data_IF_657888969175
#
_entry.id   IF_657888969175
#
_cell.length_a   1.000
_cell.length_b   1.000
_cell.length_c   1.000
_cell.angle_alpha   90.00
_cell.angle_beta   90.00
_cell.angle_gamma   90.00
#
_symmetry.space_group_name_H-M   'P 1'
#
loop_
_entity.id
_entity.type
_entity.pdbx_description
1 polymer ?
#
# COMPACT_ATOMS: atom_id res chain seq x y z
N UNK A 1 5.63 -0.24 31.49
CA UNK A 1 6.43 -1.10 30.38
C UNK A 1 5.38 -1.15 29.53
N UNK A 2 5.88 -0.48 28.03
CA UNK A 2 4.99 -0.39 26.95
C UNK A 2 5.67 -1.75 26.70
N UNK A 3 4.58 -2.73 26.03
CA UNK A 3 4.16 -3.66 25.52
C UNK A 3 4.83 -3.90 23.91
N UNK A 4 5.85 -3.68 24.17
CA UNK A 4 6.17 -3.41 22.21
C UNK A 4 6.14 -4.59 21.56
N UNK A 5 5.64 -5.52 22.15
CA UNK A 5 5.26 -6.15 20.67
C UNK A 5 3.86 -5.97 20.26
N UNK A 6 2.98 -5.51 21.01
CA UNK A 6 1.63 -4.88 20.43
C UNK A 6 1.87 -3.74 19.87
N UNK A 7 2.62 -2.80 20.20
CA UNK A 7 2.70 -1.35 19.24
C UNK A 7 3.57 -1.68 18.20
N UNK A 8 4.33 -2.48 18.08
CA UNK A 8 5.32 -2.88 16.75
C UNK A 8 3.50 -3.82 15.59
N UNK A 9 3.00 -4.52 16.18
CA UNK A 9 2.03 -5.13 15.79
C UNK A 9 1.03 -4.52 15.11
N UNK A 10 0.58 -3.39 15.57
CA UNK A 10 -0.40 -2.16 15.87
C UNK A 10 0.24 -1.28 14.50
N UNK A 11 1.56 -0.81 14.58
CA UNK A 11 1.78 0.07 14.12
C UNK A 11 2.13 -0.10 12.38
N UNK A 12 2.55 -1.47 12.37
CA UNK A 12 2.90 -2.17 10.91
C UNK A 12 1.83 -1.89 10.22
N UNK A 13 1.71 -1.51 8.66
CA UNK A 13 0.97 -2.17 7.83
C UNK A 13 1.28 -3.41 7.03
N UNK A 14 2.73 -3.99 7.16
CA UNK A 14 3.21 -5.17 6.90
C UNK A 14 4.34 -5.65 7.59
N UNK A 15 3.92 -7.37 7.88
CA UNK A 15 5.45 -7.89 8.67
C UNK A 15 6.22 -8.39 8.32
N UNK A 16 7.58 -7.77 7.52
CA UNK A 16 8.14 -9.00 6.82
C UNK A 16 9.71 -9.44 7.88
N UNK A 17 9.80 -10.76 7.39
CA UNK A 17 10.82 -11.69 7.85
C UNK A 17 11.79 -11.95 6.94
N UNK A 18 12.78 -11.13 6.99
CA UNK A 18 13.99 -11.46 6.56
C UNK A 18 15.59 -11.11 6.37
N UNK A 19 16.06 -12.34 7.23
CA UNK A 19 15.97 -13.92 6.67
C UNK A 19 14.51 -14.55 7.62
N UNK A 20 13.88 -15.52 7.05
CA UNK A 20 12.81 -16.37 8.21
C UNK A 20 13.36 -17.69 8.32
N UNK A 21 14.01 -18.13 9.33
CA UNK A 21 15.00 -19.43 9.67
C UNK A 21 13.99 -20.43 9.72
N UNK A 22 14.26 -22.02 9.63
CA UNK A 22 13.27 -23.01 10.49
C UNK A 22 13.48 -22.24 11.29
N UNK A 23 13.47 -22.17 12.39
CA UNK A 23 13.45 -22.39 14.13
C UNK A 23 12.11 -21.17 14.23
N UNK A 24 12.29 -19.95 13.32
CA UNK A 24 11.37 -18.78 13.43
C UNK A 24 10.19 -19.13 12.83
N UNK A 25 10.10 -19.96 11.43
CA UNK A 25 9.42 -20.65 11.08
C UNK A 25 8.25 -21.61 11.98
N UNK A 26 9.06 -22.57 12.48
CA UNK A 26 8.04 -23.50 13.72
C UNK A 26 7.60 -22.91 14.47
N UNK A 27 8.39 -21.43 15.15
CA UNK A 27 7.41 -21.15 15.96
C UNK A 27 6.06 -20.65 15.76
N UNK A 28 6.31 -19.72 14.61
CA UNK A 28 5.11 -19.24 14.14
C UNK A 28 3.89 -20.32 13.81
N UNK A 29 4.46 -21.13 13.03
CA UNK A 29 3.48 -22.57 12.49
C UNK A 29 2.94 -22.89 13.74
N UNK A 30 3.40 -22.88 15.06
CA UNK A 30 2.91 -23.44 16.04
C UNK A 30 2.99 -22.71 17.84
N UNK A 31 2.64 -21.57 17.22
CA UNK A 31 2.17 -20.39 17.80
C UNK A 31 2.96 -20.27 19.69
N UNK A 32 4.11 -20.48 18.98
CA UNK A 32 5.50 -20.23 20.14
C UNK A 32 5.63 -18.89 20.01
N UNK A 33 5.98 -18.00 21.39
CA UNK A 33 6.35 -16.50 21.88
C UNK A 33 7.35 -16.62 22.85
N UNK A 34 8.23 -17.10 22.64
CA UNK A 34 9.44 -16.67 23.62
C UNK A 34 10.60 -15.86 23.57
N UNK A 35 10.15 -14.69 22.33
CA UNK A 35 11.18 -13.90 21.99
C UNK A 35 10.25 -12.57 21.31
N UNK A 36 10.74 -11.75 21.44
CA UNK A 36 9.92 -10.64 20.82
C UNK A 36 9.60 -10.87 19.41
N UNK A 37 10.29 -11.66 18.16
CA UNK A 37 10.13 -11.72 16.77
C UNK A 37 8.70 -12.71 17.29
N UNK A 38 8.79 -13.27 17.36
CA UNK A 38 7.63 -15.07 17.30
C UNK A 38 6.81 -14.67 18.34
N UNK A 39 6.73 -13.35 19.10
CA UNK A 39 5.43 -12.85 19.93
C UNK A 39 4.90 -11.48 19.15
N UNK A 40 5.69 -10.90 18.22
CA UNK A 40 4.68 -10.14 17.47
C UNK A 40 4.33 -10.75 16.41
N UNK A 41 4.84 -11.74 15.78
CA UNK A 41 4.24 -12.85 14.57
C UNK A 41 2.92 -13.24 15.16
N UNK A 42 2.93 -13.95 16.55
CA UNK A 42 1.81 -14.11 16.64
C UNK A 42 0.67 -13.16 17.00
N UNK A 43 0.98 -11.50 17.90
CA UNK A 43 -0.08 -10.78 17.86
C UNK A 43 -0.46 -10.18 16.64
N UNK A 44 0.01 -9.59 15.92
CA UNK A 44 0.10 -8.94 14.31
C UNK A 44 -1.67 -9.51 13.96
N UNK A 45 -2.09 -8.66 14.08
CA UNK A 45 -3.06 -8.76 12.80
C UNK A 45 -2.84 -8.09 11.29
N UNK A 46 -1.83 -8.12 11.02
CA UNK A 46 -0.82 -7.43 9.61
C UNK A 46 -0.73 -8.83 8.55
N UNK A 47 -0.70 -8.62 7.41
CA UNK A 47 -0.30 -9.33 6.71
C UNK A 47 1.42 -10.15 7.66
N UNK A 48 1.57 -10.94 6.79
CA UNK A 48 3.39 -11.47 7.08
C UNK A 48 3.94 -12.06 5.99
N UNK A 49 4.74 -11.56 5.70
CA UNK A 49 6.02 -11.96 4.21
C UNK A 49 7.12 -12.76 4.55
N UNK A 50 7.57 -13.67 4.57
CA UNK A 50 8.65 -14.45 5.04
C UNK A 50 9.57 -14.82 3.77
N UNK A 51 10.47 -14.79 4.25
CA UNK A 51 12.05 -14.71 3.35
C UNK A 51 12.70 -15.79 3.73
N UNK A 52 11.86 -17.19 3.39
CA UNK A 52 13.31 -18.53 3.93
C UNK A 52 14.52 -18.06 3.79
N UNK A 53 15.73 -18.65 4.69
CA UNK A 53 16.85 -18.62 4.70
C UNK A 53 17.28 -19.89 5.19
N UNK A 54 18.42 -20.74 4.42
CA UNK A 54 18.23 -21.90 5.43
C UNK A 54 18.96 -22.36 4.99
N UNK A 55 19.80 -23.81 5.06
CA UNK A 55 20.67 -24.70 4.35
C UNK A 55 19.76 -25.97 3.35
N UNK A 56 20.08 -26.38 2.32
CA UNK A 56 19.31 -27.42 1.44
C UNK A 56 18.87 -28.22 2.61
N UNK A 57 19.11 -29.15 3.33
CA UNK A 57 18.86 -29.94 3.81
C UNK A 57 17.73 -29.59 4.66
N UNK A 58 18.07 -28.85 5.28
CA UNK A 58 17.14 -27.92 6.10
C UNK A 58 15.53 -28.03 5.74
N UNK A 59 15.76 -26.86 4.28
CA UNK A 59 14.70 -26.58 3.62
C UNK A 59 13.35 -27.63 3.12
N UNK A 60 14.50 -28.82 2.54
CA UNK A 60 13.89 -30.03 1.72
C UNK A 60 13.12 -30.84 3.14
N UNK A 61 13.89 -30.81 4.53
CA UNK A 61 13.17 -31.11 5.81
C UNK A 61 12.04 -31.18 5.79
N UNK A 62 10.69 -32.53 5.75
CA UNK A 62 9.14 -32.71 5.66
C UNK A 62 9.06 -31.52 7.12
N UNK A 63 9.56 -31.57 8.31
CA UNK A 63 9.16 -31.04 9.36
C UNK A 63 9.32 -29.30 8.85
N UNK A 64 9.83 -28.64 8.31
CA UNK A 64 10.18 -27.12 7.81
C UNK A 64 9.19 -26.87 6.52
N UNK A 65 8.76 -28.12 5.61
CA UNK A 65 8.23 -28.55 4.83
C UNK A 65 6.20 -28.04 5.23
N UNK A 66 6.31 -28.87 6.65
CA UNK A 66 5.11 -29.15 7.01
C UNK A 66 4.66 -27.56 7.35
N UNK A 67 5.94 -27.00 8.48
CA UNK A 67 5.27 -25.92 8.68
C UNK A 67 5.02 -25.10 7.92
N UNK A 68 5.79 -24.68 6.76
CA UNK A 68 4.96 -23.87 5.61
C UNK A 68 4.12 -24.03 5.28
N UNK A 69 3.52 -25.36 5.01
CA UNK A 69 2.39 -25.78 4.27
C UNK A 69 1.42 -25.12 5.88
N UNK A 70 1.36 -25.09 6.60
CA UNK A 70 0.82 -24.99 8.06
C UNK A 70 0.37 -23.36 7.81
N UNK A 71 1.16 -22.23 7.60
CA UNK A 71 1.45 -20.76 7.67
C UNK A 71 0.73 -20.66 6.31
N UNK A 72 0.83 -21.51 5.47
CA UNK A 72 0.35 -20.88 4.16
C UNK A 72 -1.02 -21.34 4.00
N UNK A 73 -1.61 -22.12 5.00
CA UNK A 73 -3.29 -22.86 4.97
C UNK A 73 -4.39 -21.99 6.21
N UNK A 74 -3.44 -20.87 6.60
CA UNK A 74 -3.87 -19.76 7.63
C UNK A 74 -4.95 -18.92 6.98
N UNK A 75 -6.11 -19.77 6.74
CA UNK A 75 -6.78 -18.60 5.63
C UNK A 75 -7.43 -17.92 6.94
N UNK A 76 -8.09 -16.62 6.32
CA UNK A 76 -8.80 -15.79 7.00
C UNK A 76 -7.76 -15.25 8.48
N UNK A 77 -7.25 -15.33 8.96
CA UNK A 77 -5.91 -14.84 9.74
C UNK A 77 -4.56 -14.31 9.32
N UNK A 78 -5.17 -13.88 8.29
CA UNK A 78 -3.49 -12.64 7.69
C UNK A 78 -2.74 -13.90 7.13
N UNK A 79 -3.17 -14.57 5.92
CA UNK A 79 -2.13 -15.65 5.54
C UNK A 79 -1.16 -15.19 5.36
N UNK A 80 0.06 -16.05 5.92
CA UNK A 80 2.01 -15.91 5.90
C UNK A 80 2.06 -16.02 4.20
N UNK A 81 2.32 -14.99 3.75
CA UNK A 81 3.52 -15.09 2.11
C UNK A 81 4.35 -15.71 2.39
N UNK A 82 5.04 -16.15 1.47
CA UNK A 82 6.14 -16.33 1.41
C UNK A 82 7.15 -16.11 -0.29
N UNK A 83 8.65 -15.57 -0.34
CA UNK A 83 9.05 -15.32 -1.34
C UNK A 83 10.39 -16.06 -1.19
N UNK A 84 10.39 -16.71 -2.14
CA UNK A 84 11.96 -17.90 -2.50
C UNK A 84 11.58 -19.18 -1.86
N UNK A 85 12.60 -19.82 -0.88
CA UNK A 85 13.63 -19.41 -0.94
C UNK A 85 14.03 -19.73 -2.89
N UNK A 86 15.45 -18.61 -3.23
CA UNK A 86 16.31 -19.05 -4.08
C UNK A 86 16.93 -20.26 -4.13
N UNK A 87 17.48 -20.82 -5.21
CA UNK A 87 18.07 -21.96 -5.98
C UNK A 87 19.19 -21.31 -5.68
N UNK A 88 20.70 -22.05 -5.34
CA UNK A 88 21.99 -21.76 -5.30
C UNK A 88 22.80 -21.99 -4.50
N UNK A 89 24.33 -21.59 -5.11
CA UNK A 89 25.43 -21.87 -3.81
C UNK A 89 24.93 -21.55 -2.24
N UNK A 90 25.57 -22.25 -1.69
CA UNK A 90 25.73 -22.10 0.19
C UNK A 90 26.68 -21.72 0.84
N UNK A 91 27.21 -20.79 1.65
CA UNK A 91 28.27 -20.51 2.54
C UNK A 91 28.75 -21.96 2.82
N UNK A 92 27.59 -23.02 3.38
CA UNK A 92 28.06 -24.32 3.25
C UNK A 92 28.77 -25.02 2.29
N UNK A 93 29.34 -24.77 0.88
CA UNK A 93 28.93 -25.03 -0.67
C UNK A 93 28.56 -26.02 -0.96
N UNK A 94 27.25 -26.59 -0.67
CA UNK A 94 25.91 -27.23 -0.82
C UNK A 94 24.80 -26.01 -2.01
N UNK A 95 25.11 -26.88 -2.83
CA UNK A 95 23.63 -26.45 -4.20
C UNK A 95 22.60 -26.41 -3.94
N UNK A 96 21.51 -25.67 -4.34
CA UNK A 96 19.63 -25.79 -3.69
C UNK A 96 18.89 -25.01 -2.95
N UNK A 97 18.00 -24.74 -3.17
CA UNK A 97 16.95 -24.24 -2.80
C UNK A 97 17.30 -24.11 -1.07
N UNK A 98 17.26 -22.83 -0.81
CA UNK A 98 17.46 -22.21 0.70
C UNK A 98 18.26 -20.89 1.16
N UNK A 99 18.56 -20.39 -0.39
CA UNK A 99 19.01 -18.88 -0.15
C UNK A 99 17.88 -18.08 -0.04
N UNK A 100 18.11 -17.03 0.42
CA UNK A 100 17.07 -15.98 1.05
C UNK A 100 17.02 -15.19 -0.54
N UNK A 101 15.96 -15.03 -1.35
CA UNK A 101 15.42 -14.45 -2.35
C UNK A 101 15.78 -13.37 -2.23
N UNK A 102 16.47 -12.85 -3.67
CA UNK A 102 16.82 -11.45 -3.72
C UNK A 102 16.27 -9.79 -3.78
N UNK A 103 17.25 -9.02 -2.89
CA UNK A 103 16.09 -7.81 -2.33
C UNK A 103 15.53 -7.31 -3.38
N UNK A 104 15.55 -6.93 -4.82
CA UNK A 104 14.11 -6.71 -5.86
C UNK A 104 12.94 -7.99 -5.80
N UNK A 105 13.16 -9.15 -5.30
CA UNK A 105 11.81 -9.71 -5.36
C UNK A 105 11.40 -9.83 -4.14
N UNK A 106 11.87 -9.33 -2.85
CA UNK A 106 11.34 -9.50 -1.24
C UNK A 106 10.62 -8.22 -2.05
N UNK A 107 10.87 -7.10 -2.07
CA UNK A 107 10.65 -5.87 -2.65
C UNK A 107 9.34 -5.77 -3.31
N UNK A 108 9.43 -6.49 -4.46
CA UNK A 108 8.28 -6.77 -5.40
C UNK A 108 7.23 -7.72 -4.71
N UNK A 109 7.23 -7.93 -3.46
CA UNK A 109 6.32 -8.79 -2.93
C UNK A 109 5.54 -7.90 -1.82
N UNK A 110 6.41 -7.10 -1.54
CA UNK A 110 6.33 -6.18 -0.20
C UNK A 110 5.16 -5.40 -0.68
N UNK A 111 5.47 -4.95 -1.80
CA UNK A 111 4.68 -3.86 -2.83
C UNK A 111 3.27 -4.26 -3.13
N UNK A 112 3.33 -5.13 -3.65
CA UNK A 112 1.84 -6.80 -3.84
C UNK A 112 1.22 -7.00 -2.47
N UNK A 113 1.89 -6.98 -1.61
CA UNK A 113 0.96 -7.28 -0.19
C UNK A 113 0.63 -6.10 0.27
N UNK A 114 1.39 -4.96 -0.06
CA UNK A 114 0.75 -3.58 0.18
C UNK A 114 -0.51 -2.95 0.22
N UNK A 115 -0.49 -3.24 -1.79
CA UNK A 115 -1.18 -3.05 -2.97
C UNK A 115 -2.65 -3.38 -2.63
N UNK A 116 -2.90 -4.54 -1.93
CA UNK A 116 -3.89 -5.55 -1.74
C UNK A 116 -3.96 -6.09 -2.89
N UNK A 117 -5.19 -7.24 -2.64
CA UNK A 117 -5.60 -8.11 -3.59
C UNK A 117 -5.68 -7.89 -5.14
N UNK A 118 -5.92 -6.35 -5.27
CA UNK A 118 -6.49 -5.88 -6.80
C UNK A 118 -5.65 -5.12 -7.20
N UNK A 119 -4.28 -4.70 -6.48
CA UNK A 119 -3.39 -3.70 -7.04
C UNK A 119 -3.85 -1.87 -6.45
N UNK A 120 -4.72 -2.31 -5.11
CA UNK A 120 -5.47 -1.01 -5.29
C UNK A 120 -5.79 -0.49 -3.81
N UNK A 121 -4.33 -0.16 -3.73
CA UNK A 121 -4.09 0.50 -1.94
C UNK A 121 -5.32 1.45 -1.61
N UNK A 122 -6.21 1.93 -2.27
CA UNK A 122 -6.78 3.15 -2.26
C UNK A 122 -8.34 2.47 -2.37
N UNK A 123 -8.61 1.20 -2.37
CA UNK A 123 -9.90 0.32 -2.50
C UNK A 123 -10.87 0.87 -1.61
N UNK A 124 -12.41 1.90 -1.90
CA UNK A 124 -13.19 2.36 -0.77
C UNK A 124 -12.94 3.73 0.11
N UNK A 125 -11.72 4.00 -0.31
CA UNK A 125 -11.40 5.38 0.44
C UNK A 125 -11.72 6.72 -0.74
N UNK A 126 -11.82 7.65 -0.25
CA UNK A 126 -12.52 8.81 -0.93
C UNK A 126 -11.24 10.05 -0.79
N UNK A 127 -11.18 10.37 -2.00
CA UNK A 127 -10.56 11.56 -2.43
C UNK A 127 -11.27 12.85 -3.21
N UNK A 128 -10.81 14.00 -2.49
CA UNK A 128 -11.28 15.05 -3.52
C UNK A 128 -10.16 16.01 -3.75
N UNK A 129 -9.88 16.20 -4.98
CA UNK A 129 -9.03 16.96 -5.41
C UNK A 129 -9.14 18.51 -6.14
N UNK A 130 -8.90 19.55 -5.88
CA UNK A 130 -9.08 20.91 -6.34
C UNK A 130 -7.71 20.93 -7.84
N UNK A 131 -7.85 21.91 -8.86
CA UNK A 131 -7.27 21.97 -10.01
C UNK A 131 -7.64 22.87 -10.68
N UNK A 132 -6.88 23.36 -11.24
CA UNK A 132 -6.98 24.49 -12.48
C UNK A 132 -7.25 25.99 -11.49
N UNK A 133 -7.10 27.18 -12.45
CA UNK A 133 -7.33 28.76 -11.54
C UNK A 133 -8.81 28.71 -11.38
N UNK A 134 -9.08 29.73 -10.99
CA UNK A 134 -10.81 30.08 -10.78
C UNK A 134 -10.92 31.40 -11.88
N UNK A 135 -12.03 32.11 -11.98
CA UNK A 135 -12.47 33.42 -12.92
C UNK A 135 -13.35 33.98 -12.03
N UNK A 136 -12.77 35.07 -12.02
CA UNK A 136 -13.60 35.86 -10.67
C UNK A 136 -13.99 37.35 -11.73
N UNK A 137 -15.56 37.24 -12.39
CA UNK A 137 -16.13 37.78 -13.13
C UNK A 137 -15.86 39.18 -12.41
N UNK A 138 -15.87 40.57 -13.08
CA UNK A 138 -15.78 41.64 -12.58
C UNK A 138 -17.13 42.50 -13.94
N UNK A 139 -17.33 41.93 -14.54
CA UNK A 139 -18.50 42.27 -15.59
C UNK A 139 -18.53 41.59 -16.58
N UNK A 140 -19.69 41.76 -17.62
CA UNK A 140 -19.86 40.28 -18.50
C UNK A 140 -18.87 40.22 -19.51
N UNK A 141 -17.81 40.69 -19.42
CA UNK A 141 -16.83 41.02 -20.58
C UNK A 141 -15.17 40.63 -19.88
N UNK A 142 -15.18 40.82 -18.28
CA UNK A 142 -13.89 41.00 -18.21
C UNK A 142 -14.44 40.08 -17.05
N UNK A 143 -12.99 39.69 -16.44
CA UNK A 143 -12.83 38.90 -15.31
C UNK A 143 -11.53 39.03 -14.78
N UNK A 144 -10.75 38.07 -13.64
CA UNK A 144 -9.60 38.08 -13.10
C UNK A 144 -9.35 36.82 -12.96
N UNK A 145 -8.33 35.90 -13.54
CA UNK A 145 -7.88 34.98 -13.69
C UNK A 145 -6.53 34.54 -13.45
N UNK A 146 -6.13 33.18 -13.19
CA UNK A 146 -4.48 33.26 -13.22
C UNK A 146 -4.27 31.93 -13.84
N UNK A 147 -3.17 31.82 -14.62
CA UNK A 147 -2.56 30.76 -15.41
C UNK A 147 -1.98 29.65 -15.14
N UNK A 148 -2.57 29.32 -13.92
CA UNK A 148 -2.85 27.47 -13.55
C UNK A 148 -3.39 26.97 -14.79
N UNK A 149 -1.99 25.68 -15.18
CA UNK A 149 -3.03 24.79 -16.43
C UNK A 149 -3.65 23.60 -15.85
N UNK A 150 -3.83 23.67 -13.98
CA UNK A 150 -4.62 22.29 -13.95
C UNK A 150 -3.49 20.72 -14.03
N UNK A 151 -2.73 20.66 -14.54
CA UNK A 151 -2.15 19.83 -14.84
C UNK A 151 -1.43 18.57 -14.03
N UNK A 152 -1.11 18.86 -12.08
CA UNK A 152 -1.03 18.49 -11.30
C UNK A 152 -1.95 18.39 -10.76
N UNK A 153 -2.94 18.78 -10.62
CA UNK A 153 -4.37 18.37 -9.75
C UNK A 153 -4.97 17.11 -10.79
N UNK A 154 -5.10 17.29 -12.06
CA UNK A 154 -5.26 16.24 -12.98
C UNK A 154 -4.56 14.60 -12.84
N UNK A 155 -3.21 15.09 -12.46
CA UNK A 155 -2.32 13.43 -12.76
C UNK A 155 -2.46 13.38 -11.23
N UNK A 156 -2.52 14.11 -9.90
CA UNK A 156 -2.99 13.66 -8.74
C UNK A 156 -4.04 12.84 -8.50
N UNK A 157 -5.49 13.35 -9.29
CA UNK A 157 -6.48 12.66 -9.57
C UNK A 157 -6.80 11.45 -10.54
N UNK A 158 -6.12 11.12 -11.34
CA UNK A 158 -5.81 10.23 -12.00
C UNK A 158 -4.60 9.33 -11.15
N UNK A 159 -3.67 9.17 -10.41
CA UNK A 159 -2.91 8.62 -9.96
C UNK A 159 -3.70 7.71 -8.57
N UNK A 160 -4.87 8.72 -7.68
CA UNK A 160 -5.30 8.17 -6.73
C UNK A 160 -6.28 7.51 -7.07
N UNK A 161 -6.87 7.93 -8.43
CA UNK A 161 -8.45 6.85 -9.22
C UNK A 161 -7.54 5.68 -9.53
N UNK A 162 -6.20 5.37 -9.85
CA UNK A 162 -5.32 4.26 -10.31
C UNK A 162 -5.27 3.16 -8.89
N UNK A 163 -4.80 3.76 -7.66
CA UNK A 163 -5.14 3.24 -6.99
C UNK A 163 -6.02 2.81 -6.34
N UNK A 164 -7.41 3.07 -6.93
CA UNK A 164 -8.55 2.35 -6.41
C UNK A 164 -9.18 3.18 -5.76
N UNK A 165 -8.93 4.60 -5.31
CA UNK A 165 -9.81 5.72 -4.46
C UNK A 165 -10.97 5.91 -5.53
N UNK A 166 -12.18 6.49 -4.63
CA UNK A 166 -12.77 7.21 -5.51
C UNK A 166 -12.83 9.17 -5.12
N UNK A 167 -12.33 9.53 -6.39
CA UNK A 167 -11.59 10.58 -6.90
C UNK A 167 -12.93 11.50 -6.87
N UNK A 168 -13.44 12.95 -6.65
CA UNK A 168 -13.61 13.97 -6.78
C UNK A 168 -13.12 15.15 -7.28
N UNK A 169 -13.12 15.15 -8.23
CA UNK A 169 -12.21 16.50 -9.22
C UNK A 169 -12.48 18.34 -9.08
N UNK A 170 -13.01 18.80 -8.09
CA UNK A 170 -12.97 20.07 -8.45
C UNK A 170 -12.28 21.23 -9.12
N UNK A 171 -12.78 21.40 -10.57
CA UNK A 171 -11.93 21.68 -11.76
C UNK A 171 -12.43 23.28 -11.82
N UNK A 172 -11.71 24.36 -12.29
CA UNK A 172 -11.96 25.53 -12.55
C UNK A 172 -11.35 25.14 -14.54
N UNK A 173 -11.12 26.40 -15.27
CA UNK A 173 -11.56 26.23 -16.50
C UNK A 173 -10.33 26.09 -17.02
N UNK A 174 -9.89 25.03 -17.32
CA UNK A 174 -9.12 24.49 -18.10
C UNK A 174 -9.40 23.24 -19.33
N UNK A 175 -8.14 23.00 -20.45
CA UNK A 175 -8.60 22.15 -21.23
C UNK A 175 -8.19 20.89 -21.40
N UNK A 176 -8.23 20.27 -19.92
CA UNK A 176 -7.90 18.75 -19.92
C UNK A 176 -9.20 18.08 -20.07
N UNK A 177 -9.12 17.09 -20.51
CA UNK A 177 -10.00 15.98 -20.17
C UNK A 177 -9.94 15.36 -18.68
N UNK A 178 -10.82 15.12 -18.18
CA UNK A 178 -11.09 14.40 -17.41
C UNK A 178 -10.84 12.78 -17.36
N UNK A 179 -9.77 12.58 -16.45
CA UNK A 179 -9.09 11.43 -16.15
C UNK A 179 -10.24 9.86 -16.35
N UNK A 180 -9.79 8.84 -16.54
CA UNK A 180 -11.12 7.74 -16.53
C UNK A 180 -11.25 7.21 -14.79
N UNK A 181 -12.14 7.34 -14.41
CA UNK A 181 -12.61 6.79 -13.32
C UNK A 181 -12.60 7.69 -12.30
N UNK A 182 -12.60 9.05 -12.69
CA UNK A 182 -12.37 10.47 -11.76
C UNK A 182 -13.75 11.10 -12.25
N UNK A 183 -14.59 11.46 -11.53
CA UNK A 183 -15.82 12.54 -11.17
C UNK A 183 -15.39 13.62 -11.36
N UNK A 184 -15.64 14.64 -11.81
CA UNK A 184 -15.16 16.12 -12.29
C UNK A 184 -16.81 16.79 -12.49
N UNK A 185 -16.37 17.92 -11.38
CA UNK A 185 -16.94 18.58 -11.28
C UNK A 185 -16.48 20.23 -11.25
N UNK A 186 -16.99 20.43 -12.47
CA UNK A 186 -16.51 21.84 -12.95
C UNK A 186 -17.22 23.08 -11.96
N UNK A 187 -16.06 23.74 -12.06
CA UNK A 187 -16.41 25.19 -11.44
C UNK A 187 -15.72 26.60 -11.95
N UNK A 188 -16.35 27.54 -11.84
CA UNK A 188 -15.46 28.67 -12.39
C UNK A 188 -15.25 29.63 -11.03
N UNK A 189 -15.72 30.23 -9.94
CA UNK A 189 -15.34 30.86 -9.16
C UNK A 189 -15.13 30.25 -8.19
N UNK A 190 -14.01 30.92 -7.03
CA UNK A 190 -13.41 31.17 -5.93
C UNK A 190 -14.66 29.89 -4.89
N UNK A 191 -15.91 30.59 -4.86
CA UNK A 191 -16.98 30.26 -3.91
C UNK A 191 -17.77 29.15 -4.47
N UNK A 192 -18.12 29.10 -5.81
CA UNK A 192 -18.41 27.89 -6.42
C UNK A 192 -17.40 26.63 -5.99
N UNK A 193 -15.74 26.75 -6.15
CA UNK A 193 -14.92 26.08 -5.65
C UNK A 193 -14.63 25.68 -3.89
N UNK A 194 -15.35 26.47 -3.27
CA UNK A 194 -15.59 26.44 -1.98
C UNK A 194 -16.59 25.02 -1.53
N UNK A 195 -17.73 25.63 -2.19
CA UNK A 195 -19.03 24.75 -2.54
C UNK A 195 -19.03 23.54 -2.78
N UNK A 196 -18.42 23.20 -4.22
CA UNK A 196 -18.10 22.04 -4.38
C UNK A 196 -17.32 21.28 -3.09
N UNK A 197 -15.76 21.50 -3.31
CA UNK A 197 -15.76 20.70 -2.27
C UNK A 197 -15.98 20.28 -0.63
N UNK A 198 -16.76 21.63 -0.23
CA UNK A 198 -17.56 20.97 0.86
C UNK A 198 -18.62 19.92 0.55
N UNK A 199 -19.67 19.98 -0.40
CA UNK A 199 -20.50 18.61 -0.80
C UNK A 199 -19.72 17.65 -0.94
N UNK A 200 -18.63 17.57 -1.63
CA UNK A 200 -17.74 16.09 -1.79
C UNK A 200 -17.25 15.87 -0.43
N UNK A 201 -17.41 16.05 0.64
CA UNK A 201 -16.98 15.79 2.11
C UNK A 201 -18.12 15.41 2.42
N UNK A 202 -17.78 14.40 3.73
CA UNK A 202 -16.29 14.00 4.01
C UNK A 202 -15.59 12.68 3.14
N UNK A 203 -14.02 13.21 3.47
CA UNK A 203 -13.50 12.26 2.49
C UNK A 203 -12.51 11.79 3.14
N UNK A 204 -11.56 10.85 2.43
CA UNK A 204 -10.67 10.53 3.89
C UNK A 204 -9.27 11.31 3.71
N UNK A 205 -9.25 11.42 1.54
CA UNK A 205 -7.98 12.58 1.69
C UNK A 205 -8.66 14.13 1.21
N UNK A 206 -8.14 15.28 0.82
CA UNK A 206 -8.51 16.20 0.05
C UNK A 206 -6.95 17.26 0.07
N UNK A 207 -6.39 16.98 -1.81
CA UNK A 207 -5.39 17.24 -2.20
C UNK A 207 -5.79 18.80 -2.38
N UNK A 208 -5.85 19.83 -2.30
CA UNK A 208 -5.65 21.31 -2.61
C UNK A 208 -4.76 22.24 -3.56
N UNK A 209 -4.85 21.96 -4.67
CA UNK A 209 -3.91 22.36 -5.71
C UNK A 209 -4.39 23.23 -6.72
N UNK A 210 -5.68 23.52 -6.77
CA UNK A 210 -5.97 24.95 -7.28
C UNK A 210 -5.71 26.10 -7.15
N UNK A 211 -5.44 27.05 -8.18
CA UNK A 211 -4.79 28.40 -7.66
C UNK A 211 -6.17 28.93 -7.54
N UNK A 212 -6.21 29.83 -6.49
CA UNK A 212 -7.15 30.73 -6.15
C UNK A 212 -7.13 32.01 -6.13
#
# INVERSE_FOLDING_TARGET
TAMGHIELSRWADLVVVAPATAGLIAKAANGLADDLASTTLLATDKRVLLAPAMNVRMWLHPAVQANIGRLKAFDGFHGMAVVGPDEGEMACGEFGPGRMAEPAAILSAIEGLLAGPDGRPLAGRRAVVTAGPTFEPIDPVRGLTNRSSGKQGYAIAEALARLGAQVTLVSGPVALAAPVGVERVWIETAREMQAAVAAALPADSAVMSAAV
#
